data_IF_958351779275
#
_entry.id   IF_958351779275
#
_cell.length_a   1.000
_cell.length_b   1.000
_cell.length_c   1.000
_cell.angle_alpha   90.00
_cell.angle_beta   90.00
_cell.angle_gamma   90.00
#
_symmetry.space_group_name_H-M   'P 1'
#
loop_
_entity.id
_entity.type
_entity.pdbx_description
1 polymer ?
#
# COMPACT_ATOMS: atom_id res chain seq x y z
N UNK A 1 9.21 -7.05 8.34
CA UNK A 1 7.92 -6.69 7.24
C UNK A 1 7.14 -8.12 7.77
N UNK A 2 7.56 -9.64 7.27
CA UNK A 2 6.53 -10.53 7.97
C UNK A 2 5.86 -10.09 8.96
N UNK A 3 6.40 -10.12 10.42
CA UNK A 3 5.90 -9.53 11.39
C UNK A 3 4.94 -8.84 11.40
N UNK A 4 4.46 -7.92 10.69
CA UNK A 4 3.79 -6.93 10.05
C UNK A 4 2.69 -7.52 9.66
N UNK A 5 3.18 -8.57 8.60
CA UNK A 5 1.84 -9.01 8.09
C UNK A 5 0.91 -9.98 8.65
N UNK A 6 1.77 -10.72 9.72
CA UNK A 6 1.08 -11.23 10.74
C UNK A 6 0.33 -10.46 11.87
N UNK A 7 0.08 -9.54 12.11
CA UNK A 7 -0.63 -8.79 12.87
C UNK A 7 -1.65 -7.78 12.47
N UNK A 8 -1.01 -6.96 11.49
CA UNK A 8 -1.67 -6.25 10.89
C UNK A 8 -3.29 -6.01 10.93
N UNK A 9 -3.95 -7.50 11.03
CA UNK A 9 -5.26 -7.32 10.77
C UNK A 9 -6.20 -6.84 12.43
N UNK A 10 -5.06 -6.89 12.95
CA UNK A 10 -5.45 -6.90 14.77
C UNK A 10 -5.07 -5.14 15.09
N UNK A 11 -4.83 -4.45 13.93
CA UNK A 11 -4.27 -3.03 14.34
C UNK A 11 -5.61 -2.29 13.27
N UNK A 12 -5.26 -1.03 14.02
CA UNK A 12 -6.33 0.20 13.72
C UNK A 12 -6.43 0.27 12.23
N UNK A 13 -7.77 -0.26 11.67
CA UNK A 13 -8.07 0.59 10.20
C UNK A 13 -8.63 1.81 10.10
N UNK A 14 -7.63 2.36 8.92
CA UNK A 14 -8.15 3.99 9.14
C UNK A 14 -9.20 3.99 8.10
N UNK A 15 -9.65 3.30 7.35
CA UNK A 15 -10.58 3.60 6.66
C UNK A 15 -11.97 2.68 6.85
N UNK A 16 -13.61 2.97 6.52
CA UNK A 16 -14.55 1.76 6.75
C UNK A 16 -14.74 1.32 5.69
N UNK A 17 -14.80 2.18 4.39
CA UNK A 17 -14.71 1.97 3.14
C UNK A 17 -13.68 1.55 2.44
N UNK A 18 -13.03 0.51 1.04
CA UNK A 18 -12.17 0.21 0.54
C UNK A 18 -11.76 1.99 -0.07
N UNK A 19 -10.10 2.30 0.09
CA UNK A 19 -9.97 3.88 -1.25
C UNK A 19 -9.51 2.73 -2.66
N UNK A 20 -10.26 3.36 -3.78
CA UNK A 20 -9.22 3.08 -4.96
C UNK A 20 -7.91 3.62 -4.80
N UNK A 21 -6.77 2.87 -5.03
CA UNK A 21 -5.17 3.05 -5.23
C UNK A 21 -4.76 3.11 -6.64
N UNK A 22 -4.75 4.03 -7.25
CA UNK A 22 -4.33 3.92 -8.74
C UNK A 22 -3.21 3.70 -9.04
N UNK A 23 -2.39 4.41 -7.83
CA UNK A 23 -0.77 4.25 -7.67
C UNK A 23 -0.55 3.33 -7.29
N UNK A 24 -1.58 1.70 -6.58
CA UNK A 24 -0.82 0.72 -6.35
C UNK A 24 -1.51 -0.59 -7.34
N UNK A 25 -1.58 -0.52 -8.57
CA UNK A 25 -2.30 -1.30 -9.29
C UNK A 25 -3.78 -1.42 -9.46
N UNK A 26 -4.12 0.07 -9.50
CA UNK A 26 -5.67 0.08 -9.32
C UNK A 26 -6.48 -0.84 -8.47
N UNK A 27 -6.13 -0.81 -7.15
CA UNK A 27 -6.99 -2.16 -6.31
C UNK A 27 -7.30 -1.18 -5.72
N UNK A 28 -8.40 -1.67 -4.99
CA UNK A 28 -9.31 -1.32 -3.70
C UNK A 28 -7.55 -1.80 -2.47
N UNK A 29 -7.84 -0.63 -1.51
CA UNK A 29 -7.25 -0.73 0.11
C UNK A 29 -7.79 -0.44 1.08
N UNK A 30 -7.56 -1.51 1.79
CA UNK A 30 -7.61 -0.93 3.45
C UNK A 30 -6.37 -0.65 4.11
N UNK A 31 -6.25 0.56 4.82
CA UNK A 31 -5.51 0.76 5.33
C UNK A 31 -5.02 0.67 6.92
N UNK A 32 -4.24 0.13 7.51
CA UNK A 32 -4.11 -0.40 8.84
C UNK A 32 -2.92 0.31 9.72
N UNK A 33 -2.77 0.77 10.98
CA UNK A 33 -2.03 1.62 11.17
C UNK A 33 -1.53 0.68 12.71
N UNK A 34 -0.44 0.69 13.18
CA UNK A 34 -0.02 -0.27 14.79
C UNK A 34 -0.38 1.37 15.43
N UNK A 35 -0.20 0.93 17.14
CA UNK A 35 -0.55 1.19 17.84
C UNK A 35 0.41 3.11 17.87
N UNK A 36 1.97 2.64 17.52
CA UNK A 36 2.86 3.74 17.41
C UNK A 36 2.47 4.53 16.58
N UNK A 37 2.06 4.12 15.45
CA UNK A 37 1.52 4.79 14.35
C UNK A 37 0.34 6.35 14.15
N UNK A 38 -0.41 5.54 15.61
CA UNK A 38 -1.65 6.37 15.91
C UNK A 38 -1.75 8.09 16.27
N UNK A 39 -0.69 8.25 16.92
CA UNK A 39 -1.08 9.93 17.71
C UNK A 39 -0.24 10.44 16.48
N UNK A 40 0.19 10.30 15.24
CA UNK A 40 0.79 10.80 14.44
C UNK A 40 -0.18 11.39 13.32
N UNK A 41 -0.84 9.97 13.32
CA UNK A 41 -2.12 9.75 12.20
C UNK A 41 -3.43 10.10 12.92
N UNK A 42 -3.60 10.35 13.48
CA UNK A 42 -4.86 11.16 14.25
C UNK A 42 -4.64 11.92 14.70
N UNK A 43 -4.05 12.69 15.18
CA UNK A 43 -3.87 14.18 15.67
C UNK A 43 -2.57 15.39 14.84
N UNK A 44 -2.38 14.50 13.74
CA UNK A 44 -1.59 15.05 12.37
C UNK A 44 -0.68 15.51 13.18
N UNK A 45 0.25 14.77 13.96
CA UNK A 45 1.49 15.38 14.75
C UNK A 45 2.42 14.70 14.13
N UNK A 46 3.35 15.13 13.01
CA UNK A 46 4.67 14.43 11.94
C UNK A 46 5.90 14.96 12.88
N UNK A 47 6.96 14.33 12.85
CA UNK A 47 7.10 12.93 11.71
C UNK A 47 6.55 11.89 12.67
N UNK A 48 6.70 10.54 12.46
CA UNK A 48 6.32 9.46 12.85
C UNK A 48 7.25 9.42 13.59
N UNK A 49 6.62 8.10 14.86
CA UNK A 49 8.24 7.58 15.41
C UNK A 49 8.55 6.33 15.03
N UNK A 50 9.32 6.19 15.41
CA UNK A 50 10.55 4.80 15.50
C UNK A 50 9.64 3.52 15.60
N UNK A 51 9.07 2.68 14.72
CA UNK A 51 8.29 1.20 14.77
C UNK A 51 7.44 1.77 14.43
N UNK A 52 6.97 3.21 13.94
CA UNK A 52 5.67 3.15 13.46
C UNK A 52 5.15 2.21 12.37
N UNK A 53 4.24 1.60 11.98
CA UNK A 53 3.88 0.78 10.72
C UNK A 53 2.43 1.29 9.99
N UNK A 54 3.00 1.28 9.06
CA UNK A 54 1.39 1.52 8.24
C UNK A 54 1.54 0.62 7.25
N UNK A 55 0.05 -0.03 7.22
CA UNK A 55 0.37 -1.41 5.80
C UNK A 55 -1.30 -0.86 5.13
N UNK A 56 -0.84 -1.24 3.84
CA UNK A 56 -1.96 -1.33 2.63
C UNK A 56 -2.32 -2.63 2.48
N UNK A 57 -3.64 -3.11 2.58
CA UNK A 57 -3.74 -4.40 1.92
C UNK A 57 -4.68 -4.28 0.75
N UNK A 58 -4.19 -4.79 0.31
CA UNK A 58 -4.83 -4.43 -1.54
C UNK A 58 -6.08 -5.78 -2.06
N UNK A 59 -6.93 -5.33 -2.82
CA UNK A 59 -7.83 -6.19 -3.26
C UNK A 59 -8.01 -6.02 -4.66
N UNK A 60 -8.12 -7.02 -5.98
CA UNK A 60 -9.07 -6.93 -6.97
C UNK A 60 -9.93 -6.35 -6.65
N UNK A 61 -10.04 -4.94 -7.64
CA UNK A 61 -11.66 -3.58 -7.47
C UNK A 61 -12.61 -4.73 -8.49
N UNK A 62 -13.82 -5.07 -8.70
CA UNK A 62 -14.54 -5.96 -8.50
C UNK A 62 -15.97 -4.95 -8.66
N UNK A 63 -16.29 -3.66 -9.29
CA UNK A 63 -16.85 -2.24 -9.84
C UNK A 63 -17.01 -1.94 -8.45
N UNK A 64 -15.92 -1.23 -7.64
CA UNK A 64 -15.85 -0.49 -6.71
C UNK A 64 -16.66 -1.36 -4.99
N UNK A 65 -16.09 -2.96 -5.35
CA UNK A 65 -16.52 -3.67 -4.28
C UNK A 65 -14.91 -4.68 -4.09
N UNK A 66 -14.54 -4.49 -2.97
CA UNK A 66 -13.31 -5.92 -2.51
C UNK A 66 -12.47 -7.16 -3.10
N UNK A 67 -12.58 -7.23 -4.33
CA UNK A 67 -12.33 -8.75 -4.82
C UNK A 67 -11.22 -10.00 -3.91
N UNK A 68 -10.79 -10.23 -5.13
CA UNK A 68 -9.25 -11.30 -4.27
C UNK A 68 -8.47 -10.99 -3.50
N UNK A 69 -7.92 -10.95 -2.54
CA UNK A 69 -7.04 -10.64 -2.03
C UNK A 69 -5.45 -10.37 -2.65
N UNK A 70 -4.94 -9.30 -2.85
CA UNK A 70 -3.84 -9.18 -3.28
C UNK A 70 -3.17 -8.44 -2.75
N UNK A 71 -1.62 -8.09 -3.02
CA UNK A 71 -0.37 -7.62 -2.24
C UNK A 71 -0.66 -6.72 -1.04
N UNK A 72 0.19 -7.24 -0.18
CA UNK A 72 0.17 -6.26 1.03
C UNK A 72 1.49 -5.01 1.03
N UNK A 73 0.94 -3.84 1.06
CA UNK A 73 2.09 -2.68 0.81
C UNK A 73 2.58 -2.07 2.25
N UNK A 74 3.96 -2.05 2.69
CA UNK A 74 4.56 -1.82 4.28
C UNK A 74 5.24 -0.65 4.38
N UNK A 75 4.82 0.54 5.36
CA UNK A 75 5.55 1.43 5.57
C UNK A 75 6.72 1.45 7.10
N UNK A 76 7.42 1.41 7.33
CA UNK A 76 7.81 1.13 8.46
C UNK A 76 8.71 2.42 8.63
N UNK A 77 8.96 2.96 10.07
CA UNK A 77 9.73 4.08 10.58
C UNK A 77 10.79 3.58 11.20
N UNK A 78 11.89 3.47 10.69
CA UNK A 78 13.01 3.30 10.97
C UNK A 78 13.92 3.77 12.28
N UNK A 79 14.68 3.45 12.70
CA UNK A 79 15.98 4.56 13.58
C UNK A 79 16.12 5.22 12.62
N UNK A 80 16.44 6.93 13.26
CA UNK A 80 16.79 7.76 13.17
C UNK A 80 18.30 7.43 12.11
N UNK A 81 18.34 8.01 11.72
CA UNK A 81 19.62 7.95 10.20
C UNK A 81 20.20 6.10 9.47
N UNK A 82 18.46 6.07 9.67
CA UNK A 82 18.40 4.29 8.66
C UNK A 82 18.35 4.88 7.26
N UNK A 83 17.87 6.03 6.49
CA UNK A 83 17.84 6.81 5.42
C UNK A 83 17.20 8.06 5.42
N UNK A 84 18.06 9.23 6.52
CA UNK A 84 18.04 10.60 6.57
C UNK A 84 17.29 11.21 5.66
N UNK A 85 17.93 11.09 4.40
CA UNK A 85 17.23 11.75 2.99
C UNK A 85 15.92 11.38 2.90
N UNK A 86 15.49 10.21 3.11
CA UNK A 86 13.86 9.68 2.69
C UNK A 86 13.11 8.56 4.09
N UNK A 87 13.27 10.47 5.01
CA UNK A 87 13.06 10.17 6.18
C UNK A 87 12.94 8.84 7.40
N UNK A 88 14.16 8.24 6.66
CA UNK A 88 14.11 6.98 7.79
C UNK A 88 13.03 5.80 7.06
N UNK A 89 12.36 6.04 6.03
CA UNK A 89 11.18 4.67 5.86
C UNK A 89 11.56 3.72 5.12
N UNK A 90 11.17 2.73 5.13
CA UNK A 90 11.39 1.43 5.03
C UNK A 90 10.28 0.98 4.32
N UNK A 91 10.07 0.22 3.00
CA UNK A 91 9.32 0.24 2.36
C UNK A 91 9.31 -1.55 2.11
N UNK A 92 8.33 -2.25 2.17
CA UNK A 92 7.84 -3.44 1.74
C UNK A 92 6.62 -4.01 0.48
N UNK A 93 6.80 -4.72 0.04
CA UNK A 93 5.76 -5.66 -0.67
C UNK A 93 6.01 -6.60 -0.46
N UNK A 94 4.91 -7.42 0.00
CA UNK A 94 4.18 -9.07 0.40
C UNK A 94 3.06 -9.08 -0.41
N UNK A 95 3.18 -10.62 -0.69
CA UNK A 95 2.14 -11.33 -1.42
C UNK A 95 1.00 -11.61 -0.57
N UNK A 96 -0.06 -12.09 -0.93
CA UNK A 96 -1.21 -12.34 -0.09
C UNK A 96 -1.34 -13.00 0.47
N UNK A 97 0.03 -14.14 0.87
CA UNK A 97 0.16 -15.09 1.52
C UNK A 97 1.24 -14.88 2.52
N UNK A 98 1.95 -13.38 2.48
CA UNK A 98 2.84 -12.96 3.18
C UNK A 98 4.43 -13.02 2.81
N UNK A 99 4.57 -13.62 1.61
CA UNK A 99 6.02 -14.19 1.01
C UNK A 99 6.29 -12.40 0.73
N UNK A 100 7.39 -12.64 0.78
CA UNK A 100 8.13 -10.65 0.31
C UNK A 100 8.65 -10.72 -0.98
N UNK A 101 7.74 -10.04 -1.48
CA UNK A 101 8.34 -9.76 -2.93
C UNK A 101 9.66 -8.57 -3.25
N UNK A 102 9.42 -7.14 -2.37
CA UNK A 102 10.28 -6.42 -2.39
C UNK A 102 10.14 -5.81 -0.96
N UNK A 103 11.50 -5.91 -0.56
CA UNK A 103 12.00 -4.98 0.82
C UNK A 103 13.33 -4.27 0.98
N UNK A 104 13.30 -2.57 1.25
CA UNK A 104 14.01 -1.76 1.28
C UNK A 104 14.22 -0.61 1.83
N UNK A 105 15.46 0.35 1.95
CA UNK A 105 15.46 2.07 1.93
C UNK A 105 14.75 2.26 0.53
N UNK A 106 14.44 4.20 1.16
CA UNK A 106 14.32 4.75 -0.33
C UNK A 106 15.40 5.06 -1.10
N UNK A 107 16.77 5.07 -0.59
CA UNK A 107 18.58 5.08 -1.26
C UNK A 107 18.13 4.92 -2.92
N UNK A 108 18.94 5.53 -3.51
CA UNK A 108 19.04 5.25 -4.94
C UNK A 108 19.92 3.78 -4.96
N UNK A 109 19.70 2.73 -5.98
CA UNK A 109 19.82 1.42 -5.87
C UNK A 109 19.33 0.49 -5.47
N UNK A 110 18.27 1.22 -4.47
CA UNK A 110 17.19 0.07 -3.61
C UNK A 110 15.96 -0.37 -4.28
N UNK A 111 15.61 -1.67 -4.38
CA UNK A 111 14.69 -2.01 -5.06
C UNK A 111 13.46 -1.18 -4.81
N UNK A 112 13.48 -0.54 -3.48
CA UNK A 112 12.24 -0.07 -3.03
C UNK A 112 12.48 2.24 -3.36
N UNK A 113 13.32 2.25 -4.14
CA UNK A 113 13.73 3.66 -4.36
C UNK A 113 12.70 4.58 -5.24
N UNK A 114 11.68 3.59 -5.90
CA UNK A 114 11.10 4.13 -6.77
C UNK A 114 9.31 4.97 -5.16
N UNK A 115 9.59 4.16 -4.19
CA UNK A 115 8.71 4.20 -3.32
C UNK A 115 8.85 5.45 -2.58
N UNK A 116 10.01 5.42 -2.58
CA UNK A 116 10.40 7.56 -1.46
C UNK A 116 10.18 8.09 -2.91
N UNK A 117 10.59 8.00 -4.07
CA UNK A 117 10.58 9.04 -4.85
C UNK A 117 9.14 9.59 -5.33
N UNK A 118 8.41 8.64 -5.18
CA UNK A 118 6.82 8.69 -5.06
C UNK A 118 6.18 9.62 -3.83
N UNK A 119 6.73 9.01 -2.83
CA UNK A 119 6.08 9.26 -1.46
C UNK A 119 6.77 10.97 -0.95
N UNK A 120 7.88 10.81 -1.73
CA UNK A 120 8.47 12.68 -1.48
C UNK A 120 7.77 13.83 -1.32
N UNK A 121 6.34 13.28 -1.91
CA UNK A 121 5.34 14.51 -2.16
C UNK A 121 4.82 15.14 -1.02
N UNK A 122 4.57 13.83 -0.07
CA UNK A 122 3.71 14.16 0.87
C UNK A 122 4.70 14.35 2.32
N UNK A 123 5.91 14.72 1.73
CA UNK A 123 6.95 15.28 3.16
C UNK A 123 6.17 16.64 4.11
N UNK A 124 4.95 17.13 4.09
CA UNK A 124 4.31 17.84 4.79
C UNK A 124 4.08 16.54 5.96
N UNK A 125 3.41 15.26 5.46
CA UNK A 125 2.86 14.64 6.21
C UNK A 125 3.50 13.40 6.94
N UNK A 126 4.96 13.51 6.70
CA UNK A 126 5.99 12.53 6.98
C UNK A 126 5.86 11.56 6.21
N UNK A 127 6.18 11.68 4.88
CA UNK A 127 5.73 10.97 3.33
C UNK A 127 4.45 10.29 3.38
N UNK A 128 3.65 10.39 4.63
CA UNK A 128 2.24 9.48 4.35
C UNK A 128 0.87 10.03 3.46
N UNK A 129 0.53 9.14 2.68
CA UNK A 129 -0.73 10.02 2.12
C UNK A 129 -2.01 9.55 2.79
N UNK A 130 -2.85 10.56 3.31
CA UNK A 130 -4.25 9.53 4.22
C UNK A 130 -5.56 10.17 2.92
N UNK A 131 -5.65 10.35 1.94
CA UNK A 131 -7.05 10.69 0.94
C UNK A 131 -7.83 9.34 1.23
N UNK A 132 -8.92 9.67 1.53
CA UNK A 132 -9.85 8.31 1.81
C UNK A 132 -9.73 8.10 3.04
N UNK A 133 -8.92 8.40 3.78
CA UNK A 133 -8.76 7.77 5.42
C UNK A 133 -9.27 9.14 6.15
N UNK A 134 -9.46 8.49 7.92
CA UNK A 134 -9.19 9.33 9.03
C UNK A 134 -8.52 9.90 9.67
N UNK A 135 -7.10 9.77 8.88
CA UNK A 135 -5.90 10.02 9.08
C UNK A 135 -6.03 11.48 9.08
N UNK A 136 -5.63 12.66 10.05
CA UNK A 136 -5.44 13.98 10.58
C UNK A 136 -4.23 13.95 8.69
N UNK A 137 -3.74 14.33 8.20
CA UNK A 137 -3.09 14.53 7.39
C UNK A 137 -3.54 16.33 6.46
N UNK A 138 -2.50 16.71 6.22
CA UNK A 138 -2.07 18.07 5.02
C UNK A 138 -2.78 17.25 3.55
N UNK A 139 -3.80 17.54 2.60
CA UNK A 139 -4.12 17.40 1.81
C UNK A 139 -2.80 17.30 0.88
N UNK A 140 -2.18 15.94 0.22
CA UNK A 140 -1.13 16.44 -1.03
C UNK A 140 -1.76 16.19 -2.57
N UNK A 141 -1.77 17.05 -3.12
CA UNK A 141 -2.05 16.66 -5.13
C UNK A 141 -0.86 15.74 -5.43
N UNK A 142 -1.48 14.37 -5.56
CA UNK A 142 -0.56 13.55 -6.11
C UNK A 142 -0.23 13.87 -7.45
N UNK A 143 1.00 14.55 -7.62
CA UNK A 143 1.66 15.10 -8.66
C UNK A 143 1.45 13.74 -10.07
N UNK A 144 1.83 13.97 -11.17
CA UNK A 144 1.42 12.86 -12.15
C UNK A 144 2.42 11.60 -12.31
N UNK A 145 1.95 10.62 -11.18
CA UNK A 145 2.96 9.47 -10.59
C UNK A 145 3.40 8.74 -11.45
N UNK A 146 5.03 8.14 -11.64
CA UNK A 146 5.47 7.56 -12.14
C UNK A 146 4.67 6.08 -11.92
N UNK A 147 4.40 5.08 -12.81
CA UNK A 147 3.47 4.08 -13.03
C UNK A 147 4.27 3.02 -11.81
N UNK A 148 3.36 2.69 -11.09
CA UNK A 148 3.90 1.49 -9.93
C UNK A 148 4.12 -0.01 -11.22
N UNK A 149 5.83 -0.34 -10.75
CA UNK A 149 6.06 -1.29 -11.67
C UNK A 149 5.43 -2.71 -11.35
N UNK A 150 4.88 -3.05 -10.11
CA UNK A 150 4.33 -4.14 -9.63
C UNK A 150 2.84 -4.18 -9.81
N UNK A 151 2.11 -3.13 -10.86
CA UNK A 151 0.84 -3.42 -11.45
C UNK A 151 1.19 -4.46 -12.78
N UNK A 152 2.18 -4.12 -13.37
CA UNK A 152 2.34 -5.52 -14.69
C UNK A 152 2.45 -6.60 -14.02
N UNK A 153 2.81 -6.89 -12.96
CA UNK A 153 2.94 -8.17 -12.49
C UNK A 153 1.82 -8.89 -12.17
N UNK A 154 0.40 -8.39 -11.76
CA UNK A 154 -0.66 -9.57 -11.35
C UNK A 154 -1.56 -10.09 -12.67
N UNK A 155 -0.47 -11.78 -12.81
CA UNK A 155 -1.23 -12.66 -13.78
C UNK A 155 -2.46 -12.74 -13.42
N UNK A 156 -3.27 -12.42 -12.25
CA UNK A 156 -4.47 -12.54 -12.35
C UNK A 156 -5.77 -12.06 -13.49
N UNK A 157 -5.32 -10.58 -13.40
CA UNK A 157 -5.88 -9.60 -14.83
C UNK A 157 -5.84 -9.82 -15.73
N UNK A 158 -5.42 -10.70 -16.07
CA UNK A 158 -4.93 -11.21 -17.56
C UNK A 158 -5.76 -12.35 -18.41
N UNK A 159 -6.73 -13.14 -17.25
CA UNK A 159 -7.40 -13.81 -18.22
C UNK A 159 -7.95 -14.90 -17.41
N UNK A 160 -9.28 -14.90 -17.16
CA UNK A 160 -10.52 -15.55 -16.87
C UNK A 160 -10.75 -16.52 -17.98
N UNK A 161 -10.17 -17.50 -18.09
CA UNK A 161 -10.72 -18.53 -18.92
C UNK A 161 -12.09 -19.18 -19.47
N UNK A 162 -12.70 -19.21 -17.84
CA UNK A 162 -13.88 -19.53 -18.19
C UNK A 162 -15.43 -18.64 -18.50
N UNK A 163 -14.59 -17.43 -18.99
CA UNK A 163 -16.00 -16.76 -20.05
C UNK A 163 -16.24 -17.55 -21.44
N UNK A 164 -14.73 -18.35 -21.79
CA UNK A 164 -15.38 -19.18 -23.09
C UNK A 164 -16.31 -20.31 -23.13
N UNK A 165 -17.64 -19.72 -23.59
CA UNK A 165 -19.00 -19.98 -24.42
C UNK A 165 -18.90 -21.30 -23.82
N UNK A 166 -19.90 -21.58 -23.16
CA UNK A 166 -20.64 -23.39 -22.93
C UNK A 166 -20.99 -24.13 -24.07
N UNK A 167 -20.33 -25.18 -23.71
CA UNK A 167 -20.74 -26.00 -24.98
C UNK A 167 -21.86 -26.71 -25.64
N UNK A 168 -23.11 -26.35 -24.56
CA UNK A 168 -24.23 -27.42 -24.90
C UNK A 168 -25.37 -26.59 -25.10
N UNK A 169 -25.42 -26.24 -26.29
CA UNK A 169 -26.83 -26.25 -27.10
C UNK A 169 -26.74 -26.81 -28.11
N UNK A 170 -27.83 -27.81 -28.46
CA UNK A 170 -28.06 -28.58 -29.56
C UNK A 170 -28.85 -27.46 -30.81
N UNK A 171 -28.30 -27.80 -31.65
CA UNK A 171 -28.78 -26.90 -32.87
C UNK A 171 -29.70 -27.54 -33.59
N UNK A 172 -31.09 -27.28 -33.17
CA UNK A 172 -32.07 -27.44 -34.28
C UNK A 172 -32.73 -25.85 -34.76
#
# INVERSE_FOLDING_TARGET
MQAAFKQFKKWKKVNDQPVKSETHGNTLVFTYINKKAQPSAQNGTFPFPNGAVLVKEAFVDNGGKPGAKGSVFVMEKRKKGYDAANADWHYAVLGADGTVQMTGSGKQGSSTAFCSQCHKSAKANDYVFGSGTTMKVTPVKLGAAPQNPCAAKNPCAAKNPCAAKNPCSPKK
#
